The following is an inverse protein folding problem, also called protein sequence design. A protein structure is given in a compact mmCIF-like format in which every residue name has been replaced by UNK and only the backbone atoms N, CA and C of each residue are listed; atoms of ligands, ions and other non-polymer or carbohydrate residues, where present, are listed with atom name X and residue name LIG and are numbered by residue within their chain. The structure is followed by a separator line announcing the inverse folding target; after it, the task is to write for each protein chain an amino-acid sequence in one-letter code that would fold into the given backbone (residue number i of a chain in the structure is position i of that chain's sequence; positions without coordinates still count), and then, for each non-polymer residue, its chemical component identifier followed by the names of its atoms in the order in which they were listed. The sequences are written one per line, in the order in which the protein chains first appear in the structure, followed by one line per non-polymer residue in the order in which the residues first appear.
data_IF_968645515276
#
_entry.id   IF_968645515276
#
_cell.length_a   1.000
_cell.length_b   1.000
_cell.length_c   1.000
_cell.angle_alpha   90.00
_cell.angle_beta   90.00
_cell.angle_gamma   90.00
#
_symmetry.space_group_name_H-M   'P 1'
#
loop_
_entity.id
_entity.type
_entity.pdbx_description
1 polymer ?
#
# COMPACT_ATOMS: atom_id res chain seq x y z
N UNK A 1 5.90 5.38 -22.63
CA UNK A 1 6.31 5.20 -21.80
C UNK A 1 7.72 6.37 -22.16
N UNK A 2 8.23 6.94 -22.03
CA UNK A 2 8.76 7.95 -22.06
C UNK A 2 7.86 9.38 -21.86
N UNK A 3 6.78 9.41 -21.91
CA UNK A 3 5.89 10.30 -21.28
C UNK A 3 5.68 10.36 -19.86
N UNK A 4 5.76 9.01 -19.38
CA UNK A 4 5.44 9.10 -18.21
C UNK A 4 6.81 9.31 -17.36
N UNK A 5 7.85 8.99 -17.96
CA UNK A 5 8.88 8.90 -17.24
C UNK A 5 9.56 10.38 -17.39
N UNK A 6 9.41 11.29 -18.62
CA UNK A 6 9.79 12.47 -18.10
C UNK A 6 8.78 13.31 -17.46
N UNK A 7 7.94 12.85 -16.71
CA UNK A 7 7.16 13.64 -15.69
C UNK A 7 7.72 13.34 -14.54
N UNK A 8 8.44 12.10 -14.27
CA UNK A 8 8.37 12.01 -12.85
C UNK A 8 10.47 12.46 -12.86
N UNK A 9 10.70 12.75 -14.16
CA UNK A 9 12.14 13.83 -13.99
C UNK A 9 11.70 14.97 -13.72
N UNK A 10 11.00 15.37 -13.71
CA UNK A 10 10.83 17.04 -13.28
C UNK A 10 11.27 17.81 -11.85
N UNK A 11 11.73 18.68 -11.79
CA UNK A 11 11.28 18.69 -10.81
C UNK A 11 10.29 19.16 -9.62
N UNK A 12 10.57 18.59 -8.60
CA UNK A 12 9.36 18.91 -7.58
C UNK A 12 8.33 20.30 -7.63
N UNK A 13 6.94 20.55 -8.12
CA UNK A 13 6.29 21.44 -7.57
C UNK A 13 5.29 21.21 -6.87
N UNK A 14 5.10 22.11 -6.39
CA UNK A 14 3.91 21.98 -4.90
C UNK A 14 2.92 22.46 -5.51
N UNK A 15 2.09 22.76 -6.38
CA UNK A 15 1.28 23.29 -7.15
C UNK A 15 0.88 22.64 -8.25
N UNK A 16 1.94 21.66 -8.46
CA UNK A 16 1.46 20.15 -9.45
C UNK A 16 2.26 18.75 -8.53
N UNK A 17 1.75 18.41 -7.80
CA UNK A 17 2.45 17.38 -7.19
C UNK A 17 1.82 15.86 -7.72
N UNK A 18 2.92 15.36 -7.89
CA UNK A 18 3.06 14.12 -9.04
C UNK A 18 2.42 12.73 -7.62
N UNK A 19 0.90 12.03 -7.75
CA UNK A 19 0.62 11.54 -7.06
C UNK A 19 0.38 9.80 -7.94
N UNK A 20 0.60 9.15 -7.11
CA UNK A 20 0.30 7.71 -8.14
C UNK A 20 -0.41 7.61 -7.02
N UNK A 21 -1.33 6.51 -7.34
CA UNK A 21 -2.47 5.83 -6.70
C UNK A 21 -2.48 4.37 -7.16
N UNK A 22 -2.27 3.53 -6.44
CA UNK A 22 -2.89 1.82 -6.84
C UNK A 22 -4.08 1.12 -5.57
N UNK A 23 -4.16 -0.30 -6.02
CA UNK A 23 -5.29 -0.51 -4.67
C UNK A 23 -4.72 -1.98 -4.52
N UNK A 24 -4.72 -3.12 -3.80
CA UNK A 24 -4.13 -4.06 -3.70
C UNK A 24 -5.14 -5.33 -2.46
N UNK A 25 -5.35 -6.19 -3.34
CA UNK A 25 -6.43 -7.18 -2.01
C UNK A 25 -5.12 -8.10 -1.31
N UNK A 26 -5.32 -8.19 -0.25
CA UNK A 26 -4.33 -8.77 0.99
C UNK A 26 -5.05 -9.72 1.54
N UNK A 27 -4.38 -10.71 1.59
CA UNK A 27 -5.10 -12.12 2.17
C UNK A 27 -4.45 -11.72 3.09
N UNK A 28 -5.37 -12.36 4.52
CA UNK A 28 -4.65 -12.28 5.55
C UNK A 28 -4.65 -13.57 6.15
N UNK A 29 -3.19 -14.26 6.40
CA UNK A 29 -3.21 -15.59 6.91
C UNK A 29 -2.62 -15.55 8.19
N UNK A 30 -3.02 -16.69 8.94
CA UNK A 30 -2.85 -16.95 10.62
C UNK A 30 -2.05 -18.24 10.46
N UNK A 31 -0.74 -18.49 11.46
CA UNK A 31 0.04 -19.64 11.46
C UNK A 31 -0.81 -20.67 12.57
N UNK A 32 -1.36 -21.94 11.78
CA UNK A 32 -1.82 -22.90 12.39
C UNK A 32 -1.41 -23.06 13.47
N UNK A 33 0.31 -23.47 13.64
CA UNK A 33 1.37 -23.44 14.80
C UNK A 33 1.96 -22.46 14.86
N UNK A 34 2.47 -22.03 15.97
CA UNK A 34 3.47 -20.61 16.13
C UNK A 34 4.81 -21.31 15.57
N UNK A 35 5.24 -20.43 15.11
CA UNK A 35 6.78 -20.39 14.35
C UNK A 35 7.79 -20.59 15.27
N UNK A 36 9.04 -21.59 15.20
CA UNK A 36 9.70 -22.08 15.90
C UNK A 36 11.16 -21.22 15.73
N UNK A 37 11.42 -20.71 17.08
CA UNK A 37 12.44 -19.79 16.76
C UNK A 37 13.74 -20.69 16.18
N UNK A 38 14.67 -20.02 16.20
CA UNK A 38 15.77 -20.43 16.02
C UNK A 38 17.02 -20.53 17.26
N UNK A 39 17.41 -21.77 17.24
CA UNK A 39 18.33 -22.50 18.39
C UNK A 39 20.05 -22.84 17.79
N UNK A 40 20.89 -23.38 18.85
CA UNK A 40 21.78 -23.52 18.33
C UNK A 40 21.83 -24.20 17.87
N UNK A 41 22.16 -24.92 16.53
CA UNK A 41 22.13 -26.13 15.90
C UNK A 41 20.72 -26.37 15.16
N UNK A 42 20.00 -25.33 15.08
CA UNK A 42 18.67 -25.21 14.00
C UNK A 42 18.11 -24.05 14.22
N UNK A 43 18.08 -23.59 12.63
CA UNK A 43 17.27 -22.16 12.23
C UNK A 43 15.94 -22.23 12.08
N UNK A 44 15.56 -20.92 12.45
CA UNK A 44 13.83 -20.27 12.56
C UNK A 44 13.18 -21.30 11.71
N UNK A 45 12.23 -21.83 12.16
CA UNK A 45 11.04 -23.42 11.29
C UNK A 45 9.70 -22.62 11.18
N UNK A 46 9.04 -22.00 10.11
CA UNK A 46 7.54 -21.75 10.06
C UNK A 46 6.82 -22.84 9.27
N UNK A 47 5.87 -23.67 9.50
CA UNK A 47 4.81 -24.66 9.38
C UNK A 47 4.29 -23.62 7.71
N UNK A 48 4.24 -24.33 7.19
CA UNK A 48 3.35 -24.22 6.18
C UNK A 48 1.76 -24.05 6.05
N UNK A 49 1.34 -24.89 6.80
CA UNK A 49 -0.43 -24.47 7.32
C UNK A 49 -0.29 -23.22 7.08
N UNK A 50 -1.51 -22.81 6.90
CA UNK A 50 -2.18 -21.46 7.26
C UNK A 50 -3.57 -21.32 7.71
N UNK A 51 -4.17 -20.85 8.32
CA UNK A 51 -5.67 -20.43 7.92
C UNK A 51 -5.88 -18.73 7.58
N UNK A 52 -7.08 -19.35 7.19
CA UNK A 52 -7.70 -17.95 6.38
C UNK A 52 -8.36 -17.18 7.13
N UNK A 53 -7.97 -16.18 7.32
CA UNK A 53 -8.55 -14.80 8.22
C UNK A 53 -9.26 -13.89 7.53
N UNK A 54 -9.77 -13.96 6.15
CA UNK A 54 -10.22 -12.83 5.43
C UNK A 54 -9.54 -12.38 4.48
N UNK A 55 -9.67 -11.45 3.70
CA UNK A 55 -8.83 -10.12 2.60
C UNK A 55 -9.60 -8.95 2.87
N UNK A 56 -8.08 -7.91 2.97
CA UNK A 56 -8.83 -6.94 3.54
C UNK A 56 -8.05 -5.92 1.52
N UNK A 57 -8.42 -4.66 1.57
CA UNK A 57 -7.95 -4.09 0.35
C UNK A 57 -6.65 -3.18 0.70
N UNK A 58 -6.25 -2.63 0.35
CA UNK A 58 -5.36 -2.02 0.52
C UNK A 58 -5.32 -1.14 -0.69
N UNK A 59 -5.24 0.58 -0.26
CA UNK A 59 -4.94 1.67 -0.98
C UNK A 59 -3.76 2.23 -0.72
N UNK A 60 -3.37 2.39 -1.50
CA UNK A 60 -1.60 3.21 -1.94
C UNK A 60 -1.71 4.55 -2.29
N UNK A 61 -1.58 6.04 -2.12
CA UNK A 61 -0.96 7.28 -2.46
C UNK A 61 0.26 7.50 -2.50
N UNK A 62 1.13 7.50 -3.21
CA UNK A 62 2.46 7.86 -2.69
C UNK A 62 2.68 8.79 -3.93
N UNK A 63 3.73 9.81 -3.37
CA UNK A 63 4.61 11.32 -4.22
C UNK A 63 5.81 11.00 -4.03
N UNK A 64 6.42 10.07 -5.08
CA UNK A 64 7.83 9.62 -5.29
C UNK A 64 8.89 11.04 -5.28
N UNK A 65 8.60 11.99 -5.83
CA UNK A 65 9.79 13.23 -5.09
C UNK A 65 9.74 13.24 -3.79
N UNK A 66 8.98 13.48 -2.91
CA UNK A 66 9.06 13.58 -1.65
C UNK A 66 9.11 12.53 -0.92
N UNK A 67 8.70 11.15 -1.54
CA UNK A 67 8.93 9.82 -0.82
C UNK A 67 7.47 9.81 0.40
N UNK A 68 6.61 10.87 0.33
CA UNK A 68 5.27 10.53 0.86
C UNK A 68 4.22 9.58 0.61
N UNK A 69 3.97 8.31 1.31
CA UNK A 69 3.41 7.31 1.19
C UNK A 69 2.23 7.16 2.42
N UNK A 70 1.12 7.01 1.70
CA UNK A 70 0.03 7.45 2.46
C UNK A 70 -0.78 5.68 2.16
N UNK A 71 -1.02 4.71 3.37
CA UNK A 71 -2.22 3.58 3.12
C UNK A 71 -3.16 3.95 3.97
N UNK A 72 -4.15 3.25 2.93
CA UNK A 72 -5.42 3.06 3.32
C UNK A 72 -5.97 1.70 3.66
N UNK A 73 -6.51 0.62 4.85
CA UNK A 73 -6.82 -0.30 4.52
C UNK A 73 -8.19 -0.70 4.95
N UNK A 74 -8.92 -0.98 4.04
CA UNK A 74 -10.55 -1.23 4.35
C UNK A 74 -10.85 -2.62 4.34
N UNK A 75 -11.90 -3.31 4.57
CA UNK A 75 -12.49 -4.89 4.61
C UNK A 75 -13.21 -5.05 3.36
N UNK A 76 -13.71 -4.34 2.53
CA UNK A 76 -14.09 -4.50 1.30
C UNK A 76 -13.46 -3.63 0.16
N UNK A 77 -13.64 -4.28 -0.95
CA UNK A 77 -13.23 -3.43 -2.12
C UNK A 77 -14.43 -2.58 -2.67
N UNK A 78 -15.01 -1.68 -1.85
CA UNK A 78 -16.17 -0.83 -2.81
C UNK A 78 -15.75 0.41 -3.30
N UNK A 79 -16.13 0.65 -4.44
CA UNK A 79 -16.29 2.09 -5.34
C UNK A 79 -16.13 3.40 -3.70
N UNK A 80 -17.29 3.37 -2.62
CA UNK A 80 -17.10 4.04 -2.15
C UNK A 80 -16.17 4.48 -1.21
N UNK A 81 -15.24 3.29 -0.56
CA UNK A 81 -13.57 3.55 -0.16
C UNK A 81 -12.94 4.38 -1.19
N UNK A 82 -12.96 3.61 -2.33
CA UNK A 82 -12.17 4.56 -3.65
C UNK A 82 -12.20 5.64 -3.57
N UNK A 83 -13.48 6.08 -4.13
CA UNK A 83 -13.69 7.62 -3.74
C UNK A 83 -13.30 8.44 -2.80
N UNK A 84 -13.29 7.63 -1.36
CA UNK A 84 -12.98 8.15 0.16
C UNK A 84 -11.56 8.59 -0.03
N UNK A 85 -11.09 7.66 -0.86
CA UNK A 85 -9.28 8.21 -0.82
C UNK A 85 -8.66 9.15 -2.08
N UNK A 86 -9.62 9.07 -2.95
CA UNK A 86 -9.66 9.80 -4.15
C UNK A 86 -9.80 11.66 -3.67
N UNK A 87 -11.01 11.75 -2.65
CA UNK A 87 -11.50 12.94 -1.68
C UNK A 87 -10.31 13.55 -1.24
N UNK A 88 -9.61 12.27 0.00
CA UNK A 88 -8.74 12.75 1.18
C UNK A 88 -7.61 13.20 -0.01
N UNK A 89 -7.02 12.72 -1.00
CA UNK A 89 -5.81 13.32 -1.77
C UNK A 89 -6.22 14.51 -2.64
N UNK A 90 -7.10 14.76 -3.17
CA UNK A 90 -7.98 16.05 -3.55
C UNK A 90 -7.49 17.36 -1.99
N UNK A 91 -8.32 16.80 -1.14
CA UNK A 91 -8.12 17.72 0.18
C UNK A 91 -6.77 18.21 0.62
N UNK A 92 -6.17 17.41 0.17
CA UNK A 92 -4.55 17.54 1.07
C UNK A 92 -3.73 18.33 -0.43
N UNK A 93 -4.20 18.87 -1.44
CA UNK A 93 -4.05 19.84 -2.25
C UNK A 93 -4.66 20.90 -2.64
N UNK A 94 -5.55 21.49 -2.19
CA UNK A 94 -6.77 22.46 -2.68
C UNK A 94 -6.02 23.69 -3.29
N UNK A 95 -4.49 24.06 -3.32
CA UNK A 95 -4.28 24.56 -4.20
C UNK A 95 -3.56 24.15 -5.72
N UNK A 96 -3.19 22.92 -5.71
CA UNK A 96 -2.87 22.83 -7.15
C UNK A 96 -3.47 22.49 -8.09
#
# INVERSE_FOLDING_TARGET
METILSLYEQPYDESRPVICFDESSKELRKHVRDPLPASPGAVARTDHHYERNGSQMLHVATEPLTGQCRLHVTERRRTSEWIGCMQAIADDYPDA
#
